data_IF_339728722941
#
_entry.id   IF_339728722941
#
_cell.length_a   1.000
_cell.length_b   1.000
_cell.length_c   1.000
_cell.angle_alpha   90.00
_cell.angle_beta   90.00
_cell.angle_gamma   90.00
#
_symmetry.space_group_name_H-M   'P 1'
#
loop_
_entity.id
_entity.type
_entity.pdbx_description
1 polymer ?
#
# COMPACT_ATOMS: atom_id res chain seq x y z
N UNK A 1 -18.45 10.98 -15.21
CA UNK A 1 -18.70 11.31 -13.44
C UNK A 1 -20.61 11.27 -13.77
N UNK A 2 -20.91 10.87 -12.54
CA UNK A 2 -22.34 10.87 -12.46
C UNK A 2 -22.48 12.28 -12.08
N UNK A 3 -23.68 12.57 -12.71
CA UNK A 3 -24.08 13.80 -12.59
C UNK A 3 -24.76 14.31 -11.13
N UNK A 4 -25.12 13.26 -10.24
CA UNK A 4 -25.57 13.14 -9.18
C UNK A 4 -24.46 13.50 -7.92
N UNK A 5 -23.12 13.11 -8.63
CA UNK A 5 -21.87 13.36 -7.45
C UNK A 5 -21.58 14.87 -7.49
N UNK A 6 -21.74 15.42 -8.73
CA UNK A 6 -21.57 16.89 -9.02
C UNK A 6 -22.54 17.64 -7.99
N UNK A 7 -23.50 17.49 -8.27
CA UNK A 7 -24.67 18.37 -7.54
C UNK A 7 -24.58 18.15 -5.84
N UNK A 8 -24.10 16.85 -5.25
CA UNK A 8 -24.11 16.92 -4.08
C UNK A 8 -22.71 17.42 -3.46
N UNK A 9 -21.12 17.50 -3.86
CA UNK A 9 -20.36 18.26 -3.78
C UNK A 9 -20.67 20.03 -4.02
N UNK A 10 -21.38 20.08 -4.66
CA UNK A 10 -22.10 21.57 -4.67
C UNK A 10 -22.52 21.77 -2.94
N UNK A 11 -23.43 21.27 -2.53
CA UNK A 11 -24.25 21.05 -1.46
C UNK A 11 -23.61 21.31 -0.36
N UNK A 12 -22.18 20.20 -0.08
CA UNK A 12 -21.79 20.37 0.55
C UNK A 12 -20.49 21.15 0.76
N UNK A 13 -20.37 21.84 -0.35
CA UNK A 13 -19.33 22.95 -0.33
C UNK A 13 -19.70 24.19 0.27
N UNK A 14 -21.19 24.60 -0.03
CA UNK A 14 -21.79 25.24 0.29
C UNK A 14 -22.11 25.27 1.92
N UNK A 15 -21.88 24.21 2.46
CA UNK A 15 -21.94 23.99 3.94
C UNK A 15 -20.38 23.89 4.51
N UNK A 16 -19.89 24.41 3.92
CA UNK A 16 -18.32 24.30 4.33
C UNK A 16 -17.59 23.47 5.36
N UNK A 17 -18.30 22.53 4.96
CA UNK A 17 -17.43 21.03 5.24
C UNK A 17 -16.04 21.19 4.97
N UNK A 18 -15.08 20.85 5.68
CA UNK A 18 -13.34 20.82 5.51
C UNK A 18 -13.25 19.81 4.41
N UNK A 19 -12.26 19.79 3.28
CA UNK A 19 -11.83 18.78 2.37
C UNK A 19 -12.08 17.53 2.85
N UNK A 20 -11.27 17.52 3.69
CA UNK A 20 -10.94 15.92 4.44
C UNK A 20 -12.15 15.44 5.42
N UNK A 21 -13.12 16.62 5.98
CA UNK A 21 -14.29 15.69 6.15
C UNK A 21 -15.12 15.12 5.42
N UNK A 22 -15.06 16.18 4.09
CA UNK A 22 -15.87 15.91 2.97
C UNK A 22 -15.45 14.20 2.16
N UNK A 23 -14.36 14.47 2.18
CA UNK A 23 -13.68 13.06 1.24
C UNK A 23 -14.03 11.60 2.37
N UNK A 24 -13.83 12.03 4.04
CA UNK A 24 -14.49 11.27 4.50
C UNK A 24 -15.71 10.81 4.37
N UNK A 25 -17.07 11.64 3.91
CA UNK A 25 -18.02 11.49 3.89
C UNK A 25 -18.23 10.91 2.71
N UNK A 26 -17.88 11.50 1.52
CA UNK A 26 -18.22 11.05 -0.15
C UNK A 26 -17.16 9.60 0.19
N UNK A 27 -16.50 8.98 0.75
CA UNK A 27 -16.06 7.80 0.75
C UNK A 27 -16.98 6.96 1.75
N UNK A 28 -17.35 7.02 2.67
CA UNK A 28 -18.61 6.49 3.46
C UNK A 28 -19.79 6.24 2.74
N UNK A 29 -20.03 7.33 2.34
CA UNK A 29 -21.53 7.43 1.26
C UNK A 29 -21.17 6.22 -0.27
N UNK A 30 -19.69 5.82 -0.63
CA UNK A 30 -19.49 5.71 -1.74
C UNK A 30 -19.69 4.09 -1.32
N UNK A 31 -19.40 3.34 0.03
CA UNK A 31 -19.58 1.81 0.48
C UNK A 31 -21.01 2.15 0.96
N UNK A 32 -21.99 2.93 1.42
CA UNK A 32 -23.42 3.19 1.54
C UNK A 32 -23.75 1.93 0.14
N UNK A 33 -23.42 2.04 -1.07
CA UNK A 33 -23.71 1.65 -1.89
C UNK A 33 -23.78 -0.28 -1.95
N UNK A 34 -23.10 -0.82 -1.00
CA UNK A 34 -22.84 -1.85 -0.59
C UNK A 34 -23.95 -2.48 0.31
N UNK A 35 -24.78 -3.49 0.19
CA UNK A 35 -24.82 -4.08 1.62
C UNK A 35 -24.54 -5.16 2.53
N UNK A 36 -23.47 -5.02 1.93
CA UNK A 36 -22.62 -6.47 2.66
C UNK A 36 -21.37 -5.93 3.54
N UNK A 37 -21.14 -4.28 3.93
CA UNK A 37 -20.45 -3.71 4.17
C UNK A 37 -19.81 -4.16 5.76
N UNK A 38 -18.80 -5.02 6.09
CA UNK A 38 -18.22 -4.89 7.28
C UNK A 38 -17.97 -4.03 8.52
N UNK A 39 -18.15 -3.85 9.71
CA UNK A 39 -18.06 -2.72 10.68
C UNK A 39 -16.30 -2.81 11.46
N UNK A 40 -15.70 -1.99 11.12
CA UNK A 40 -14.66 -1.76 11.66
C UNK A 40 -14.80 -0.48 12.74
N UNK A 41 -14.02 -1.22 14.12
CA UNK A 41 -14.39 -0.25 15.31
C UNK A 41 -12.96 0.37 15.73
N UNK A 42 -13.23 1.75 16.01
CA UNK A 42 -11.45 2.57 15.31
C UNK A 42 -12.10 3.57 16.61
N UNK A 43 -11.34 3.73 17.69
CA UNK A 43 -11.10 5.06 18.88
C UNK A 43 -12.34 5.63 19.01
N UNK A 44 -13.43 4.96 19.47
CA UNK A 44 -14.93 5.80 19.33
C UNK A 44 -16.08 5.64 18.58
N UNK A 45 -15.65 5.24 17.17
CA UNK A 45 -16.37 5.11 16.09
C UNK A 45 -16.42 3.64 15.31
N UNK A 46 -17.73 3.70 14.40
CA UNK A 46 -17.55 2.27 13.21
C UNK A 46 -17.19 3.09 11.75
N UNK A 47 -16.34 2.29 11.34
CA UNK A 47 -16.41 2.59 10.30
C UNK A 47 -16.83 1.02 9.03
N UNK A 48 -17.29 1.18 8.39
CA UNK A 48 -17.76 0.68 7.46
C UNK A 48 -17.11 0.14 6.24
N UNK A 49 -16.72 -0.86 5.75
CA UNK A 49 -15.59 -1.08 4.71
C UNK A 49 -16.64 -2.43 3.85
N UNK A 50 -15.96 -2.78 2.79
CA UNK A 50 -16.32 -4.29 2.09
C UNK A 50 -15.56 -5.69 2.96
N UNK A 51 -16.19 -6.44 3.15
CA UNK A 51 -16.03 -7.95 4.04
C UNK A 51 -14.18 -8.02 3.80
N UNK A 52 -13.55 -8.02 4.50
CA UNK A 52 -12.07 -8.60 4.25
C UNK A 52 -12.26 -9.90 3.64
N UNK A 53 -11.63 -10.44 2.51
CA UNK A 53 -11.62 -11.73 2.05
C UNK A 53 -12.61 -12.22 1.04
N UNK A 54 -13.96 -11.43 0.84
CA UNK A 54 -14.99 -11.80 0.14
C UNK A 54 -14.69 -11.90 -1.99
N UNK A 55 -13.28 -11.42 -1.91
CA UNK A 55 -12.58 -12.61 -3.20
C UNK A 55 -11.43 -12.91 -2.87
N UNK A 56 -11.40 -14.27 -3.37
CA UNK A 56 -10.02 -14.94 -2.69
C UNK A 56 -9.17 -14.43 -3.50
N UNK A 57 -7.64 -14.67 -3.09
CA UNK A 57 -6.27 -14.20 -3.23
C UNK A 57 -6.16 -15.71 -3.86
N UNK A 58 -5.24 -14.91 -5.38
CA UNK A 58 -4.52 -16.26 -5.74
C UNK A 58 -2.82 -16.30 -5.24
N UNK A 59 -2.56 -15.78 -4.19
CA UNK A 59 -1.85 -16.14 -3.15
C UNK A 59 -2.51 -16.44 -1.52
N UNK A 60 -1.90 -18.09 -1.42
CA UNK A 60 -2.09 -17.93 -0.24
C UNK A 60 -1.03 -17.15 1.13
N UNK A 61 -1.42 -16.79 2.40
CA UNK A 61 -1.01 -16.26 3.01
C UNK A 61 -0.18 -17.08 3.36
N UNK A 62 1.30 -16.96 3.69
CA UNK A 62 2.21 -17.46 4.33
C UNK A 62 1.82 -17.78 5.84
N UNK A 63 2.47 -19.07 6.76
CA UNK A 63 1.55 -19.40 7.72
C UNK A 63 3.24 -18.56 8.60
N UNK A 64 2.83 -18.08 9.63
CA UNK A 64 3.18 -16.70 10.74
C UNK A 64 4.45 -17.13 10.87
N UNK A 65 5.02 -18.60 11.53
CA UNK A 65 6.15 -19.06 11.99
C UNK A 65 7.25 -18.96 10.30
N UNK A 66 6.93 -19.28 9.47
CA UNK A 66 7.73 -19.11 7.94
C UNK A 66 7.94 -17.94 7.12
N UNK A 67 6.57 -16.88 7.65
CA UNK A 67 6.98 -15.77 7.51
C UNK A 67 7.69 -15.03 8.66
N UNK A 68 7.88 -15.35 9.62
CA UNK A 68 8.82 -14.85 10.69
C UNK A 68 10.15 -15.33 10.48
N UNK A 69 10.78 -16.60 9.51
CA UNK A 69 11.69 -16.85 9.13
C UNK A 69 12.35 -16.14 8.01
N UNK A 70 11.59 -15.60 6.86
CA UNK A 70 11.93 -14.39 5.87
C UNK A 70 12.24 -13.83 6.11
N UNK A 71 11.42 -12.63 7.40
CA UNK A 71 11.17 -11.30 8.00
C UNK A 71 11.91 -11.27 8.45
N UNK A 72 12.75 -11.76 9.40
CA UNK A 72 14.42 -11.96 10.04
C UNK A 72 15.16 -11.79 9.41
N UNK A 73 15.25 -12.61 7.77
CA UNK A 73 16.30 -12.57 7.10
C UNK A 73 16.14 -10.94 6.44
N UNK A 74 15.23 -10.60 6.04
CA UNK A 74 15.21 -9.17 5.70
C UNK A 74 15.53 -8.20 6.45
N UNK A 75 15.12 -7.61 7.63
CA UNK A 75 15.83 -7.33 8.81
C UNK A 75 16.70 -7.50 9.19
N UNK A 76 17.19 -8.87 9.42
CA UNK A 76 18.80 -9.48 10.07
C UNK A 76 18.91 -9.07 11.12
N UNK A 77 17.79 -9.42 12.21
CA UNK A 77 17.69 -9.35 13.71
C UNK A 77 16.15 -10.12 13.92
N UNK A 78 16.05 -9.95 14.90
CA UNK A 78 14.35 -10.63 15.08
C UNK A 78 13.41 -10.07 15.07
N UNK A 79 12.40 -10.60 13.83
CA UNK A 79 11.29 -9.27 13.53
C UNK A 79 10.66 -9.55 13.95
N UNK A 80 9.33 -8.59 14.18
CA UNK A 80 8.50 -7.24 15.00
C UNK A 80 7.28 -7.84 15.07
N UNK A 81 6.58 -8.62 15.66
CA UNK A 81 5.65 -9.46 15.46
C UNK A 81 4.70 -8.95 14.32
N UNK A 82 4.55 -7.82 14.43
CA UNK A 82 3.66 -6.46 13.89
C UNK A 82 4.07 -6.68 12.18
N UNK A 83 4.99 -6.74 12.25
CA UNK A 83 6.15 -6.61 10.36
C UNK A 83 5.86 -7.74 10.11
N UNK A 84 5.75 -9.02 10.89
CA UNK A 84 5.68 -10.51 10.39
C UNK A 84 4.13 -10.41 9.68
N UNK A 85 3.03 -9.88 10.52
CA UNK A 85 1.76 -10.16 10.43
C UNK A 85 1.37 -9.31 8.95
N UNK A 86 2.34 -7.93 8.85
CA UNK A 86 2.07 -7.42 8.04
C UNK A 86 2.03 -7.78 6.48
N UNK A 87 3.15 -8.72 6.67
CA UNK A 87 3.88 -9.04 5.56
C UNK A 87 3.54 -10.70 5.21
N UNK A 88 3.51 -11.37 5.74
CA UNK A 88 2.52 -12.58 6.14
C UNK A 88 1.64 -12.72 4.44
N UNK A 89 0.64 -11.83 4.33
CA UNK A 89 0.05 -12.08 3.38
C UNK A 89 0.20 -11.79 2.02
N UNK A 90 1.52 -11.66 2.01
CA UNK A 90 2.15 -11.38 -0.03
C UNK A 90 2.69 -13.14 0.36
N UNK A 91 2.54 -14.33 1.34
CA UNK A 91 2.80 -15.37 0.64
C UNK A 91 4.40 -15.21 0.94
N UNK A 92 4.99 -16.88 0.97
CA UNK A 92 5.96 -17.31 0.87
C UNK A 92 7.19 -17.30 0.00
N UNK A 93 6.22 -17.41 -1.46
CA UNK A 93 7.41 -17.08 -2.83
C UNK A 93 8.03 -15.61 -3.02
N UNK A 94 6.74 -14.73 -2.11
CA UNK A 94 7.26 -13.02 -2.61
C UNK A 94 8.10 -12.95 -1.73
N UNK A 95 8.26 -13.60 -0.48
CA UNK A 95 9.11 -13.12 0.87
C UNK A 95 10.44 -13.53 0.85
N UNK A 96 10.47 -14.74 -0.11
CA UNK A 96 11.94 -15.95 -0.72
C UNK A 96 12.45 -14.64 -1.84
N UNK A 97 11.22 -14.79 -2.83
CA UNK A 97 12.19 -13.72 -4.13
C UNK A 97 12.87 -11.84 -3.18
N UNK A 98 12.26 -11.55 -2.37
CA UNK A 98 12.51 -10.54 -1.40
C UNK A 98 14.43 -10.72 -0.98
N UNK A 99 13.92 -11.78 -0.54
CA UNK A 99 15.40 -12.35 0.65
C UNK A 99 16.28 -12.71 -0.15
N UNK A 100 16.27 -12.86 -1.71
CA UNK A 100 16.52 -13.49 -2.46
C UNK A 100 17.27 -12.08 -3.48
N UNK A 101 16.69 -10.95 -3.83
CA UNK A 101 17.03 -10.02 -4.38
C UNK A 101 17.62 -8.70 -3.24
N UNK A 102 18.01 -9.70 -2.11
CA UNK A 102 18.97 -8.47 -1.07
C UNK A 102 17.41 -7.30 -0.82
N UNK A 103 16.73 -7.72 -0.83
CA UNK A 103 15.42 -6.31 0.32
C UNK A 103 16.17 -6.50 1.54
N UNK A 104 16.04 -5.37 2.23
CA UNK A 104 16.46 -4.95 3.58
C UNK A 104 15.28 -3.99 3.97
N UNK A 105 15.27 -4.48 5.33
CA UNK A 105 14.02 -3.83 6.02
C UNK A 105 14.73 -2.98 7.35
N UNK A 106 14.71 -1.75 7.51
CA UNK A 106 14.93 -1.19 8.70
C UNK A 106 14.23 -0.47 9.23
N UNK A 107 13.91 -0.56 10.77
CA UNK A 107 13.44 0.31 11.92
C UNK A 107 14.14 1.68 11.67
N UNK A 108 13.89 2.68 11.51
CA UNK A 108 14.36 4.04 12.10
C UNK A 108 13.85 4.68 13.23
N UNK A 109 15.33 4.45 14.31
CA UNK A 109 15.16 5.02 15.41
C UNK A 109 13.89 6.46 15.62
N UNK A 110 13.32 6.75 16.40
CA UNK A 110 12.80 7.08 16.90
C UNK A 110 13.88 8.57 17.24
N UNK A 111 13.34 9.81 16.70
CA UNK A 111 14.26 10.83 16.93
C UNK A 111 15.51 11.21 15.85
N UNK A 112 15.51 9.82 14.84
CA UNK A 112 16.45 9.82 13.57
C UNK A 112 15.75 10.39 12.18
N UNK A 113 16.32 10.94 11.52
CA UNK A 113 16.11 11.29 10.43
C UNK A 113 16.27 9.92 9.24
N UNK A 114 15.63 9.95 8.24
CA UNK A 114 15.74 8.78 7.05
C UNK A 114 17.03 9.20 6.74
N UNK A 115 17.52 10.54 6.16
CA UNK A 115 18.82 10.67 5.53
C UNK A 115 19.65 10.21 6.67
N UNK A 116 19.78 10.06 8.06
CA UNK A 116 20.73 9.67 8.87
C UNK A 116 20.92 8.07 8.54
N UNK A 117 19.92 7.65 7.76
CA UNK A 117 19.67 5.88 7.84
C UNK A 117 19.79 6.02 6.26
N UNK A 118 20.08 6.48 5.15
CA UNK A 118 20.71 6.32 3.98
C UNK A 118 20.80 7.22 3.54
N UNK A 119 22.27 6.74 3.15
CA UNK A 119 22.59 7.75 1.93
C UNK A 119 21.95 8.07 0.75
N UNK A 120 21.24 7.39 -0.18
CA UNK A 120 20.13 7.84 -1.15
C UNK A 120 19.94 9.13 -0.71
N UNK A 121 18.64 8.85 0.20
CA UNK A 121 18.04 9.40 1.13
C UNK A 121 18.85 11.03 1.02
N UNK A 122 20.04 11.45 1.97
CA UNK A 122 20.72 11.92 2.73
C UNK A 122 21.33 12.78 1.02
N UNK A 123 21.15 12.54 0.09
CA UNK A 123 21.73 13.07 -1.37
C UNK A 123 20.59 13.72 -2.18
N UNK A 124 19.28 12.94 -2.46
CA UNK A 124 18.64 13.60 -3.05
C UNK A 124 17.59 14.14 -2.51
N UNK A 125 16.95 13.58 -0.96
CA UNK A 125 15.95 14.05 -0.43
C UNK A 125 16.36 14.34 1.23
N UNK A 126 17.42 15.13 1.31
CA UNK A 126 17.65 15.13 3.06
C UNK A 126 16.72 15.71 3.82
N UNK A 127 15.51 16.35 3.42
CA UNK A 127 14.86 17.23 4.10
C UNK A 127 13.34 16.95 4.11
N UNK A 128 13.72 15.37 3.97
CA UNK A 128 12.09 14.47 3.88
C UNK A 128 11.46 14.40 5.09
N UNK A 129 12.09 14.15 6.01
CA UNK A 129 11.50 14.01 7.38
C UNK A 129 10.68 15.98 7.65
N UNK A 130 10.89 16.54 6.89
CA UNK A 130 10.16 18.38 7.44
C UNK A 130 9.20 18.87 6.26
N UNK A 131 9.12 17.56 5.44
CA UNK A 131 7.71 18.00 4.56
C UNK A 131 6.57 18.07 6.00
N UNK A 132 5.66 18.74 5.39
CA UNK A 132 4.02 19.18 5.59
C UNK A 132 3.60 17.73 6.44
N UNK A 133 3.85 16.22 5.50
CA UNK A 133 3.55 15.12 5.80
C UNK A 133 4.66 14.25 5.77
N UNK A 134 5.42 14.28 6.68
CA UNK A 134 6.58 13.26 6.35
C UNK A 134 5.89 12.04 6.25
N UNK A 135 6.93 10.78 5.47
CA UNK A 135 6.01 9.71 5.20
C UNK A 135 6.78 8.55 6.41
N UNK A 136 5.34 7.86 6.63
CA UNK A 136 6.10 6.47 7.71
C UNK A 136 6.57 5.11 7.35
N UNK A 137 7.29 5.23 5.93
CA UNK A 137 8.00 4.24 5.21
C UNK A 137 8.78 4.76 4.35
N UNK A 138 9.73 4.35 3.73
CA UNK A 138 10.36 4.43 2.39
C UNK A 138 10.91 3.32 1.48
N UNK A 139 10.60 3.04 -0.05
CA UNK A 139 11.32 2.64 -0.14
C UNK A 139 12.44 2.78 -1.10
N UNK A 140 13.82 2.94 -0.83
CA UNK A 140 14.91 3.34 -1.30
C UNK A 140 15.71 2.56 -2.40
N UNK A 141 14.73 2.75 -3.45
CA UNK A 141 15.12 1.86 -4.87
C UNK A 141 17.09 1.47 -4.95
N UNK A 142 17.95 2.95 -5.20
CA UNK A 142 19.28 2.26 -4.88
C UNK A 142 19.97 1.87 -4.22
N UNK A 143 19.05 1.45 -2.51
CA UNK A 143 20.11 0.72 -1.57
C UNK A 143 19.16 -0.18 -1.27
N UNK A 144 18.05 -0.90 -2.44
CA UNK A 144 17.61 -2.29 -1.84
C UNK A 144 16.49 -2.09 -0.24
N UNK A 145 16.07 -0.56 0.13
CA UNK A 145 16.31 -0.90 1.16
C UNK A 145 15.05 -0.25 1.61
N UNK A 146 14.24 -0.63 2.16
CA UNK A 146 12.45 -0.34 3.12
C UNK A 146 13.00 0.33 4.33
N UNK A 147 12.84 1.74 4.56
CA UNK A 147 13.25 2.54 5.64
C UNK A 147 11.43 2.79 6.57
N UNK A 148 11.27 1.97 7.69
CA UNK A 148 10.12 1.91 8.58
C UNK A 148 10.35 2.91 9.59
N UNK A 149 9.14 3.75 9.74
CA UNK A 149 8.57 4.21 10.88
C UNK A 149 7.73 2.96 11.83
N UNK A 150 7.82 3.82 13.32
CA UNK A 150 6.45 2.73 14.23
C UNK A 150 5.52 3.18 13.91
N UNK A 151 5.00 4.32 13.63
CA UNK A 151 3.72 5.41 13.25
C UNK A 151 2.79 4.57 11.99
N UNK A 152 1.59 3.49 11.87
CA UNK A 152 1.18 2.68 11.26
C UNK A 152 2.21 1.54 10.39
N UNK A 153 2.75 1.24 11.26
CA UNK A 153 3.57 0.29 10.71
C UNK A 153 3.32 -0.43 9.75
N UNK A 154 2.59 -1.45 9.84
CA UNK A 154 1.54 -2.53 9.21
C UNK A 154 1.46 -2.11 7.82
N UNK A 155 0.61 -1.22 7.65
CA UNK A 155 0.26 -0.35 6.38
C UNK A 155 1.55 0.26 5.43
N UNK A 156 2.30 1.35 6.27
CA UNK A 156 3.73 1.12 5.80
C UNK A 156 4.83 0.45 5.19
N UNK A 157 4.62 -0.89 6.27
CA UNK A 157 5.50 -1.83 5.57
C UNK A 157 5.07 -2.65 4.35
N UNK A 158 3.39 -3.03 4.37
CA UNK A 158 3.43 -3.21 3.41
C UNK A 158 3.01 -2.56 1.63
N UNK A 159 3.00 -1.57 2.28
CA UNK A 159 3.20 -0.20 0.67
C UNK A 159 4.50 -0.12 0.75
N UNK A 160 5.22 -0.05 1.49
CA UNK A 160 6.73 -0.03 1.15
C UNK A 160 7.35 -1.63 0.26
N UNK A 161 6.87 -2.51 1.09
CA UNK A 161 7.23 -3.97 0.86
C UNK A 161 6.51 -4.16 -1.07
N UNK A 162 5.46 -3.81 -1.20
CA UNK A 162 5.04 -3.53 -2.71
C UNK A 162 6.20 -2.68 -3.74
N UNK A 163 6.51 -1.33 -3.12
CA UNK A 163 7.61 -0.90 -4.03
C UNK A 163 8.68 -2.05 -4.32
N UNK A 164 8.82 -2.43 -3.10
CA UNK A 164 10.50 -3.91 -3.41
C UNK A 164 9.99 -4.92 -4.06
N UNK A 165 9.00 -5.32 -4.64
CA UNK A 165 8.19 -6.39 -5.51
C UNK A 165 8.11 -5.43 -6.92
N UNK A 166 7.84 -4.23 -6.71
CA UNK A 166 8.19 -3.75 -7.96
C UNK A 166 8.96 -3.76 -8.65
N UNK A 167 10.58 -3.32 -7.65
CA UNK A 167 11.76 -3.31 -8.11
C UNK A 167 12.62 -4.65 -8.15
N UNK A 168 12.20 -6.12 -7.98
CA UNK A 168 11.97 -6.84 -7.99
C UNK A 168 11.89 -7.67 -9.63
N UNK A 169 10.45 -6.79 -9.55
CA UNK A 169 9.65 -7.42 -11.58
C UNK A 169 10.52 -6.71 -12.51
N UNK A 170 11.13 -5.29 -11.86
CA UNK A 170 12.02 -4.74 -13.20
C UNK A 170 13.09 -5.50 -14.07
N UNK A 171 13.20 -5.15 -15.51
CA UNK A 171 14.25 -6.14 -16.04
C UNK A 171 15.31 -5.27 -15.91
N UNK A 172 15.13 -3.62 -16.21
CA UNK A 172 16.33 -2.78 -15.92
C UNK A 172 16.51 -2.94 -14.20
N UNK A 173 17.90 -2.57 -14.26
CA UNK A 173 18.78 -2.08 -12.93
C UNK A 173 18.01 -0.63 -12.47
N UNK A 174 18.10 -0.60 -11.46
CA UNK A 174 17.65 0.71 -10.62
C UNK A 174 16.14 1.28 -10.92
N UNK A 175 15.08 0.34 -11.60
CA UNK A 175 14.02 0.36 -12.07
C UNK A 175 12.70 0.01 -11.07
N UNK A 176 11.50 -0.04 -11.77
CA UNK A 176 10.18 -0.36 -11.41
C UNK A 176 9.71 -0.93 -12.47
N UNK A 177 8.97 -2.44 -12.45
CA UNK A 177 8.41 -2.79 -13.27
C UNK A 177 7.20 -2.13 -13.43
N UNK A 178 6.11 -1.51 -12.55
CA UNK A 178 4.96 -0.42 -13.17
C UNK A 178 5.65 0.39 -14.07
N UNK A 179 6.78 0.70 -14.00
CA UNK A 179 7.21 1.49 -15.05
C UNK A 179 7.52 0.91 -16.33
N UNK A 180 7.77 -0.07 -16.65
CA UNK A 180 8.25 -1.00 -17.35
C UNK A 180 7.09 -1.31 -18.20
N UNK A 181 5.86 -1.47 -17.59
CA UNK A 181 4.62 -2.53 -18.30
C UNK A 181 4.11 -1.65 -18.40
N UNK A 182 3.33 -1.86 -19.79
CA UNK A 182 2.50 -1.21 -20.95
C UNK A 182 1.08 -1.10 -20.32
N UNK A 183 0.69 -2.17 -19.48
CA UNK A 183 -0.76 -2.51 -19.04
C UNK A 183 -1.01 -1.77 -17.89
N UNK A 184 0.02 -1.71 -17.41
CA UNK A 184 0.37 -0.71 -15.75
C UNK A 184 0.00 0.95 -15.89
N UNK A 185 1.19 1.29 -16.73
CA UNK A 185 0.82 2.72 -17.37
C UNK A 185 -0.71 2.96 -18.18
N UNK A 186 -1.06 2.50 -18.72
CA UNK A 186 -2.00 2.38 -19.27
C UNK A 186 -3.28 2.49 -18.31
N UNK A 187 -3.26 1.22 -16.94
CA UNK A 187 -4.42 1.09 -16.05
C UNK A 187 -4.34 2.36 -15.53
N UNK A 188 -3.08 3.46 -14.64
CA UNK A 188 -3.20 4.01 -13.91
C UNK A 188 -3.33 5.96 -14.75
N UNK A 189 -3.00 5.84 -16.14
CA UNK A 189 -3.55 7.09 -16.83
C UNK A 189 -4.78 6.68 -16.70
N UNK A 190 -5.84 5.75 -16.82
CA UNK A 190 -7.26 5.73 -16.67
C UNK A 190 -7.89 5.79 -15.45
N UNK A 191 -7.09 5.57 -14.69
CA UNK A 191 -7.94 5.72 -13.32
C UNK A 191 -8.60 6.82 -12.25
N UNK A 192 -9.96 6.75 -12.06
CA UNK A 192 -10.52 7.77 -11.95
C UNK A 192 -11.71 7.10 -10.36
N UNK A 193 -11.28 6.56 -9.71
CA UNK A 193 -12.22 6.40 -8.58
C UNK A 193 -11.27 5.41 -7.32
N UNK A 194 -10.03 4.67 -7.79
CA UNK A 194 -9.82 3.55 -6.44
C UNK A 194 -8.60 4.47 -5.88
N UNK A 195 -7.87 5.39 -6.30
CA UNK A 195 -6.72 6.50 -6.73
C UNK A 195 -7.15 7.47 -5.21
N UNK A 196 -6.67 7.04 -4.06
CA UNK A 196 -6.26 8.34 -2.83
C UNK A 196 -5.85 9.10 -3.52
N UNK A 197 -5.72 10.36 -2.89
CA UNK A 197 -4.64 11.83 -3.57
C UNK A 197 -3.24 10.87 -3.39
N UNK A 198 -2.40 10.07 -2.26
CA UNK A 198 -1.36 9.68 -2.45
C UNK A 198 -1.14 8.76 -3.53
N UNK A 199 -2.21 7.49 -3.65
CA UNK A 199 -1.56 6.46 -5.45
C UNK A 199 -1.93 7.76 -6.44
N UNK A 200 -2.59 8.75 -6.65
CA UNK A 200 -2.61 10.00 -7.45
C UNK A 200 -1.00 10.20 -7.79
N UNK A 201 0.04 10.29 -7.43
CA UNK A 201 1.17 10.97 -7.10
C UNK A 201 2.10 10.16 -7.86
N UNK A 202 2.10 9.14 -8.27
CA UNK A 202 3.21 8.53 -9.36
C UNK A 202 2.76 6.84 -9.72
N UNK A 203 3.14 6.39 -10.36
CA UNK A 203 2.92 5.57 -10.80
C UNK A 203 3.15 4.03 -9.96
N UNK A 204 4.19 4.36 -9.60
CA UNK A 204 5.40 3.58 -8.07
C UNK A 204 4.06 3.45 -7.72
N UNK A 205 3.58 4.63 -6.75
CA UNK A 205 2.59 4.76 -5.31
C UNK A 205 1.41 4.25 -5.92
N UNK A 206 0.90 4.16 -7.09
CA UNK A 206 0.01 3.80 -7.54
C UNK A 206 -0.18 1.86 -7.85
N UNK A 207 1.12 1.55 -7.83
CA UNK A 207 1.15 0.08 -7.99
C UNK A 207 1.15 -0.35 -6.49
N UNK A 208 1.68 0.57 -5.66
CA UNK A 208 2.24 -0.17 -4.19
C UNK A 208 0.96 0.11 -3.55
N UNK A 209 -0.08 0.90 -3.69
CA UNK A 209 -1.53 1.15 -2.79
C UNK A 209 -2.24 -0.10 -3.72
N UNK A 210 -2.38 -0.39 -4.84
CA UNK A 210 -3.03 -1.43 -5.74
C UNK A 210 -2.66 -2.61 -4.83
N UNK A 211 -1.32 -2.85 -4.40
CA UNK A 211 -1.03 -4.16 -4.19
C UNK A 211 -1.05 -4.55 -2.71
N UNK A 212 -0.98 -3.38 -1.88
CA UNK A 212 -1.15 -3.52 -0.61
C UNK A 212 -3.07 -3.32 -0.49
N UNK A 213 -3.85 -3.08 -1.32
CA UNK A 213 -5.10 -3.51 -1.45
C UNK A 213 -5.82 -4.33 -1.82
N UNK A 214 -4.81 -5.43 -2.60
CA UNK A 214 -4.92 -6.78 -3.15
C UNK A 214 -5.02 -7.84 -1.63
N UNK A 215 -3.57 -7.66 -1.23
CA UNK A 215 -2.77 -8.38 0.22
C UNK A 215 -4.08 -8.09 1.38
N UNK A 216 -4.91 -6.57 1.54
CA UNK A 216 -5.64 -6.47 2.19
C UNK A 216 -5.17 -5.58 3.74
N UNK A 217 -3.97 -5.60 3.31
CA UNK A 217 -3.46 -5.05 4.77
C UNK A 217 -3.49 -3.60 5.49
N UNK A 218 -3.80 -2.94 5.98
CA UNK A 218 -4.55 -1.97 6.71
C UNK A 218 -4.06 -1.93 7.85
N UNK A 219 -3.88 -0.30 8.85
CA UNK A 219 -4.09 0.38 9.57
C UNK A 219 -4.92 0.83 10.72
N UNK A 220 -5.41 0.29 11.70
CA UNK A 220 -6.51 1.01 12.09
C UNK A 220 -5.97 2.56 12.98
N UNK A 221 -4.90 2.74 12.82
CA UNK A 221 -4.38 4.49 12.96
C UNK A 221 -4.59 5.02 11.73
N UNK A 222 -4.53 4.65 10.68
CA UNK A 222 -4.36 5.47 9.94
C UNK A 222 -5.77 6.09 9.44
N UNK A 223 -5.11 7.37 8.78
CA UNK A 223 -6.15 8.20 8.99
C UNK A 223 -6.96 8.60 7.16
N UNK A 224 -6.67 6.97 6.23
CA UNK A 224 -7.10 6.90 4.95
C UNK A 224 -7.95 5.63 5.08
N UNK A 225 -9.04 5.69 4.52
CA UNK A 225 -10.23 4.48 4.60
C UNK A 225 -9.03 3.12 4.10
N UNK A 226 -9.90 1.83 5.41
CA UNK A 226 -9.24 0.54 4.49
C UNK A 226 -9.22 0.21 2.67
N UNK A 227 -8.64 -0.11 2.73
CA UNK A 227 -8.35 -0.81 0.67
C UNK A 227 -8.87 -2.36 1.45
N UNK A 228 -9.38 -3.13 0.53
CA UNK A 228 -10.11 -4.29 0.66
C UNK A 228 -9.01 -4.57 -1.14
N UNK A 229 -9.21 -5.99 -1.44
CA UNK A 229 -9.35 -6.63 -2.63
C UNK A 229 -10.26 -6.25 -3.56
N UNK A 230 -11.83 -6.52 -2.73
CA UNK A 230 -12.88 -6.35 -3.57
C UNK A 230 -13.15 -4.94 -3.85
N UNK A 231 -12.29 -3.88 -3.34
CA UNK A 231 -12.79 -2.15 -3.65
C UNK A 231 -11.42 -2.36 -4.61
N UNK A 232 -10.53 -2.89 -4.67
CA UNK A 232 -9.79 -2.80 -6.01
C UNK A 232 -10.19 -3.64 -7.10
N UNK A 233 -10.95 -4.35 -7.26
CA UNK A 233 -12.04 -5.62 -8.29
C UNK A 233 -12.71 -4.52 -8.94
N UNK A 234 -13.31 -3.81 -7.72
CA UNK A 234 -14.81 -3.12 -8.52
C UNK A 234 -14.65 -1.78 -9.16
N UNK A 235 -13.34 -0.94 -8.86
CA UNK A 235 -12.97 0.27 -8.87
C UNK A 235 -12.27 0.52 -9.60
N UNK A 236 -11.26 -0.78 -9.80
CA UNK A 236 -9.78 -0.91 -11.04
C UNK A 236 -9.81 -2.22 -11.65
N UNK A 237 -10.49 -2.84 -12.10
CA UNK A 237 -10.73 -4.32 -12.32
C UNK A 237 -9.34 -4.68 -13.57
N UNK A 238 -9.03 -3.50 -14.16
CA UNK A 238 -7.54 -4.21 -14.86
C UNK A 238 -6.53 -3.57 -14.18
N UNK A 239 -6.85 -2.89 -13.44
CA UNK A 239 -5.00 -3.06 -12.05
C UNK A 239 -5.31 -4.43 -11.93
N UNK A 240 -7.01 -4.60 -10.56
CA UNK A 240 -6.77 -5.93 -10.35
C UNK A 240 -6.52 -7.13 -10.59
N UNK A 241 -6.67 -7.93 -11.88
CA UNK A 241 -6.08 -8.75 -12.44
C UNK A 241 -4.62 -8.46 -12.74
N UNK A 242 -3.95 -7.26 -13.17
CA UNK A 242 -2.68 -7.16 -13.23
C UNK A 242 -1.70 -7.76 -11.86
N UNK A 243 -2.47 -7.62 -11.08
CA UNK A 243 -1.84 -7.78 -9.55
C UNK A 243 -2.13 -9.08 -9.36
N UNK A 244 -3.03 -10.10 -9.70
CA UNK A 244 -3.10 -11.41 -10.24
C UNK A 244 -2.03 -12.02 -10.90
N UNK A 245 -1.89 -11.39 -12.06
CA UNK A 245 -0.85 -11.91 -13.05
C UNK A 245 0.84 -11.90 -12.41
N UNK A 246 0.61 -10.82 -11.54
CA UNK A 246 2.07 -10.72 -11.10
C UNK A 246 2.38 -11.87 -10.47
N UNK A 247 1.18 -11.61 -9.21
CA UNK A 247 1.50 -12.78 -7.69
C UNK A 247 1.57 -14.26 -8.63
N UNK A 248 0.39 -14.58 -9.46
CA UNK A 248 0.83 -16.22 -10.02
C UNK A 248 1.98 -16.00 -11.03
N UNK A 249 2.80 -15.23 -11.64
CA UNK A 249 4.62 -15.15 -11.95
C UNK A 249 5.41 -15.35 -10.53
N UNK A 250 5.14 -14.93 -9.58
CA UNK A 250 5.50 -14.73 -8.36
C UNK A 250 5.68 -16.42 -7.65
N UNK A 251 4.63 -16.59 -7.61
CA UNK A 251 4.33 -17.91 -7.21
C UNK A 251 4.86 -19.47 -7.92
N UNK A 252 4.71 -19.26 -9.70
CA UNK A 252 5.53 -20.05 -10.71
C UNK A 252 6.86 -20.33 -10.68
N UNK A 253 8.25 -18.78 -10.27
CA UNK A 253 9.30 -19.10 -10.44
C UNK A 253 10.60 -19.08 -9.79
#
# INVERSE_FOLDING_TARGET
MSARLGARRAVLAAKKVSGPALERVLGGLRRLRNPRLAAYHVDGGVLLSEPFSLRPSVVERAPLDAARHFVAALVRRAAPRALVEALAPFGLAALQRAVDARIRIAMVPAGRAFSQCSRSVASLVPDIDHWAAPPAGLFVLEERLVLLRNSALRMAAAHEFAHALDAILAARPRSYYSFEDAKIRKAFASANGFVNEYAASGLDEYFAECVRAYVEVNDDRSQWLPLTRHDLAVCDPAMFAIVEEVFTRIVAA
#
